data_IF_974379307158
#
_entry.id   IF_974379307158
#
_cell.length_a   1.000
_cell.length_b   1.000
_cell.length_c   1.000
_cell.angle_alpha   90.00
_cell.angle_beta   90.00
_cell.angle_gamma   90.00
#
_symmetry.space_group_name_H-M   'P 1'
#
loop_
_entity.id
_entity.type
_entity.pdbx_description
1 polymer ?
#
# COMPACT_ATOMS: atom_id res chain seq x y z
N UNK A 1 -91.79 -17.77 -12.52
CA UNK A 1 -92.12 -17.05 -13.49
C UNK A 1 -90.89 -16.48 -14.32
N UNK A 2 -90.49 -17.82 -14.97
CA UNK A 2 -90.38 -18.04 -16.37
C UNK A 2 -90.35 -16.64 -17.13
N UNK A 3 -89.23 -16.58 -18.11
CA UNK A 3 -89.16 -16.90 -19.86
C UNK A 3 -87.41 -16.53 -20.00
N UNK A 4 -87.38 -17.35 -20.35
CA UNK A 4 -86.53 -17.87 -21.89
C UNK A 4 -86.60 -16.69 -22.81
N UNK A 5 -85.57 -16.31 -23.35
CA UNK A 5 -85.10 -17.49 -24.77
C UNK A 5 -83.90 -16.47 -25.46
N UNK A 6 -82.86 -17.05 -25.95
CA UNK A 6 -82.61 -17.58 -27.29
C UNK A 6 -81.45 -16.33 -27.82
N UNK A 7 -80.49 -17.03 -28.54
CA UNK A 7 -79.64 -17.26 -29.50
C UNK A 7 -79.06 -15.83 -30.13
N UNK A 8 -78.29 -16.06 -30.42
CA UNK A 8 -77.37 -16.16 -31.40
C UNK A 8 -75.71 -15.91 -31.81
N UNK A 9 -75.38 -16.89 -32.25
CA UNK A 9 -74.25 -16.64 -32.95
C UNK A 9 -74.11 -16.25 -34.12
N UNK A 10 -72.81 -15.37 -34.04
CA UNK A 10 -72.23 -15.54 -35.68
C UNK A 10 -70.64 -15.31 -34.98
N UNK A 11 -69.96 -16.37 -35.93
CA UNK A 11 -68.84 -16.62 -36.14
C UNK A 11 -68.16 -15.57 -36.73
N UNK A 12 -66.94 -14.91 -36.28
CA UNK A 12 -65.97 -14.38 -37.64
C UNK A 12 -64.31 -13.95 -37.22
N UNK A 13 -63.42 -14.84 -37.36
CA UNK A 13 -62.44 -14.36 -37.89
C UNK A 13 -61.45 -14.12 -36.87
N UNK A 14 -60.68 -15.53 -37.14
CA UNK A 14 -58.94 -15.49 -36.57
C UNK A 14 -58.47 -14.45 -37.08
N UNK A 15 -57.77 -13.57 -36.07
CA UNK A 15 -56.72 -12.35 -36.76
C UNK A 15 -55.46 -13.12 -35.68
N UNK A 16 -54.74 -14.01 -36.44
CA UNK A 16 -53.42 -14.09 -35.64
C UNK A 16 -52.37 -12.89 -35.28
N UNK A 17 -52.18 -12.99 -33.68
CA UNK A 17 -51.52 -11.97 -33.45
C UNK A 17 -50.10 -12.83 -33.13
N UNK A 18 -49.34 -12.92 -34.26
CA UNK A 18 -47.61 -12.96 -34.27
C UNK A 18 -47.03 -12.30 -32.86
N UNK A 19 -47.07 -12.91 -31.73
CA UNK A 19 -46.07 -12.25 -30.95
C UNK A 19 -44.88 -12.55 -31.18
N UNK A 20 -44.06 -11.78 -32.16
CA UNK A 20 -42.88 -11.67 -32.08
C UNK A 20 -42.06 -11.42 -30.71
N UNK A 21 -41.60 -12.46 -29.89
CA UNK A 21 -40.55 -12.27 -29.11
C UNK A 21 -39.28 -11.92 -29.47
N UNK A 22 -38.88 -11.03 -28.90
CA UNK A 22 -37.53 -10.23 -29.22
C UNK A 22 -37.01 -11.13 -27.90
N UNK A 23 -36.19 -11.46 -28.04
CA UNK A 23 -34.89 -11.89 -26.87
C UNK A 23 -33.89 -10.82 -27.44
N UNK A 24 -33.82 -9.93 -26.19
CA UNK A 24 -33.05 -9.12 -25.87
C UNK A 24 -32.03 -9.74 -25.16
N UNK A 25 -30.57 -10.06 -25.83
CA UNK A 25 -29.32 -10.31 -25.19
C UNK A 25 -29.19 -9.75 -24.32
N UNK A 26 -29.51 -10.66 -23.03
CA UNK A 26 -29.33 -10.24 -21.40
C UNK A 26 -27.61 -9.65 -21.54
N UNK A 27 -26.68 -9.12 -21.23
CA UNK A 27 -25.53 -8.91 -20.99
C UNK A 27 -25.56 -9.29 -19.52
N UNK A 28 -25.33 -10.23 -19.15
CA UNK A 28 -24.57 -10.41 -17.91
C UNK A 28 -23.17 -9.60 -17.96
N UNK A 29 -23.56 -8.31 -17.17
CA UNK A 29 -22.59 -7.20 -16.30
C UNK A 29 -22.41 -8.44 -15.08
N UNK A 30 -20.90 -9.80 -15.91
CA UNK A 30 -20.13 -9.94 -14.37
C UNK A 30 -19.75 -8.63 -13.55
N UNK A 31 -20.63 -8.81 -12.52
CA UNK A 31 -19.76 -7.35 -11.44
C UNK A 31 -18.51 -8.62 -11.18
N UNK A 32 -17.71 -7.75 -11.41
CA UNK A 32 -16.56 -8.42 -11.61
C UNK A 32 -15.89 -7.79 -9.59
N UNK A 33 -16.39 -8.90 -8.80
CA UNK A 33 -15.75 -8.85 -7.35
C UNK A 33 -14.50 -8.54 -7.48
N UNK A 34 -14.20 -7.20 -7.69
CA UNK A 34 -12.84 -6.68 -7.33
C UNK A 34 -13.13 -5.85 -5.72
N UNK A 35 -13.81 -6.66 -5.19
CA UNK A 35 -13.81 -6.21 -3.75
C UNK A 35 -12.74 -6.68 -2.72
N UNK A 36 -12.03 -7.43 -3.26
CA UNK A 36 -10.82 -8.34 -2.69
C UNK A 36 -9.44 -8.21 -2.51
N UNK A 37 -9.22 -6.81 -3.12
CA UNK A 37 -7.54 -6.27 -2.91
C UNK A 37 -7.28 -4.85 -2.92
N UNK A 38 -8.31 -4.13 -3.04
CA UNK A 38 -8.00 -2.66 -3.26
C UNK A 38 -7.71 -2.36 -1.48
N UNK A 39 -6.80 -2.62 -0.67
CA UNK A 39 -6.44 -2.05 0.30
C UNK A 39 -5.53 -2.77 0.89
N UNK A 40 -4.95 -4.02 0.28
CA UNK A 40 -3.78 -4.88 1.06
C UNK A 40 -2.25 -4.67 1.02
N UNK A 41 -1.49 -4.14 1.58
CA UNK A 41 -0.52 -3.89 1.77
C UNK A 41 0.66 -5.17 0.87
N UNK A 42 1.65 -5.42 0.27
CA UNK A 42 2.91 -5.95 0.30
C UNK A 42 4.19 -5.52 -0.46
N UNK A 43 4.55 -5.93 -0.04
CA UNK A 43 6.08 -5.79 -1.09
C UNK A 43 6.19 -4.80 -2.12
N UNK A 44 5.45 -5.18 -2.90
CA UNK A 44 5.01 -4.14 -4.10
C UNK A 44 4.22 -2.85 -4.32
N UNK A 45 4.12 -2.72 -3.05
CA UNK A 45 3.15 -1.35 -2.65
C UNK A 45 4.35 -0.01 -2.44
N UNK A 46 5.82 -0.81 -1.93
CA UNK A 46 6.77 -0.24 -1.55
C UNK A 46 8.22 -0.31 -3.23
N UNK A 47 7.56 0.68 -3.99
CA UNK A 47 8.80 0.15 -5.56
C UNK A 47 8.68 1.56 -5.61
N UNK A 48 10.36 1.82 -5.68
CA UNK A 48 11.20 3.58 -6.38
C UNK A 48 11.81 4.30 -5.00
N UNK A 49 11.74 5.39 -5.02
CA UNK A 49 13.37 6.14 -4.41
C UNK A 49 12.11 6.97 -3.45
N UNK A 50 12.14 6.79 -2.07
CA UNK A 50 11.80 7.54 -1.14
C UNK A 50 12.45 8.84 -0.88
N UNK A 51 12.47 9.84 -0.58
CA UNK A 51 12.94 10.84 1.04
C UNK A 51 12.92 10.81 2.10
N UNK A 52 13.68 10.77 2.96
CA UNK A 52 13.12 10.47 4.52
C UNK A 52 14.06 11.53 5.22
N UNK A 53 13.29 11.90 6.19
CA UNK A 53 13.51 12.89 7.27
C UNK A 53 14.06 11.99 8.47
N UNK A 54 15.32 12.04 9.30
CA UNK A 54 15.08 11.03 9.94
C UNK A 54 15.56 12.19 11.59
N UNK A 55 14.82 11.46 12.89
CA UNK A 55 15.04 12.43 13.82
C UNK A 55 15.28 11.47 14.78
N UNK A 56 15.81 11.73 16.11
CA UNK A 56 16.06 10.56 16.76
C UNK A 56 17.15 11.23 18.31
N UNK A 57 17.44 10.37 19.03
CA UNK A 57 18.74 10.73 20.09
C UNK A 57 19.26 9.28 19.97
N UNK A 58 20.46 9.10 20.58
CA UNK A 58 20.84 7.97 20.87
C UNK A 58 21.09 8.58 22.90
N UNK A 59 20.76 7.28 23.66
CA UNK A 59 20.70 7.20 25.07
C UNK A 59 21.73 6.52 26.03
N UNK A 60 22.87 7.71 25.88
CA UNK A 60 24.15 7.49 26.91
C UNK A 60 23.98 7.21 28.18
N UNK A 61 23.54 6.50 28.88
CA UNK A 61 23.74 6.72 30.95
C UNK A 61 22.55 8.30 30.61
N UNK A 62 22.99 9.47 31.25
CA UNK A 62 22.31 10.84 31.63
C UNK A 62 22.60 12.00 30.28
N UNK A 63 23.35 11.54 29.95
CA UNK A 63 23.54 12.27 28.48
C UNK A 63 22.55 11.62 27.23
N UNK A 64 22.23 12.72 26.43
CA UNK A 64 21.71 12.26 25.17
C UNK A 64 22.09 13.02 23.67
N UNK A 65 22.35 12.26 22.62
CA UNK A 65 23.21 12.64 21.80
C UNK A 65 21.71 13.03 20.76
N UNK A 66 21.52 14.20 20.10
CA UNK A 66 20.84 14.21 19.28
C UNK A 66 21.02 14.16 18.21
N UNK A 67 20.15 13.09 17.08
CA UNK A 67 20.46 12.47 15.89
C UNK A 67 19.61 13.31 15.08
N UNK A 68 20.37 13.72 13.67
CA UNK A 68 19.34 14.78 12.36
C UNK A 68 19.36 13.98 11.61
N UNK A 69 18.69 13.92 10.44
CA UNK A 69 19.51 13.29 9.00
C UNK A 69 18.86 13.08 7.66
N UNK A 70 19.19 13.06 6.90
CA UNK A 70 17.86 12.56 5.28
C UNK A 70 18.66 11.46 5.07
N UNK A 71 17.53 10.22 4.29
CA UNK A 71 18.60 9.25 3.54
C UNK A 71 17.59 9.57 2.15
N UNK A 72 18.15 9.16 1.07
CA UNK A 72 17.63 8.69 0.08
C UNK A 72 17.55 7.07 -0.15
N UNK A 73 16.67 6.54 -0.20
CA UNK A 73 16.61 5.21 -0.35
C UNK A 73 15.23 4.31 -1.50
N UNK A 74 15.56 3.25 -1.59
CA UNK A 74 15.03 2.87 -2.75
C UNK A 74 14.77 1.36 -2.43
N UNK A 75 13.71 1.18 -2.60
CA UNK A 75 12.38 -0.27 -2.95
C UNK A 75 12.54 -0.89 -3.75
N UNK A 76 12.56 -2.27 -4.29
CA UNK A 76 12.66 -2.98 -5.47
C UNK A 76 11.24 -3.42 -5.43
N UNK A 77 10.46 -3.07 -4.93
CA UNK A 77 9.07 -4.00 -4.94
C UNK A 77 8.92 -5.78 -4.75
N UNK A 78 10.54 -6.23 -4.40
CA UNK A 78 10.44 -7.64 -4.22
C UNK A 78 11.17 -7.66 -3.07
N UNK A 79 11.06 -6.70 -1.91
CA UNK A 79 11.59 -7.33 -0.29
C UNK A 79 13.57 -6.74 -0.42
N UNK A 80 14.04 -6.16 -1.36
CA UNK A 80 14.62 -5.64 -1.35
C UNK A 80 15.35 -4.27 -1.16
N UNK A 81 16.20 -3.18 -0.47
CA UNK A 81 15.97 -1.96 -0.16
C UNK A 81 17.63 -1.84 0.03
N UNK A 82 17.67 -0.18 -1.04
CA UNK A 82 19.35 0.46 -0.54
C UNK A 82 19.19 1.47 -0.31
N UNK A 83 20.01 2.07 0.25
CA UNK A 83 19.50 3.67 0.83
C UNK A 83 21.41 4.10 0.52
N UNK A 84 21.24 5.30 1.06
CA UNK A 84 22.41 6.79 1.38
C UNK A 84 21.67 7.53 2.15
N UNK A 85 22.62 7.66 3.34
CA UNK A 85 22.08 8.28 4.51
C UNK A 85 23.25 9.77 5.18
N UNK A 86 22.71 10.77 5.41
CA UNK A 86 23.69 12.04 6.11
C UNK A 86 23.27 11.60 7.13
N UNK A 87 24.03 11.72 8.63
CA UNK A 87 23.38 11.99 9.44
C UNK A 87 24.44 12.67 10.21
N UNK A 88 23.95 13.60 11.44
CA UNK A 88 24.82 14.24 12.38
C UNK A 88 24.71 13.99 13.75
N UNK A 89 25.54 14.04 14.38
CA UNK A 89 25.17 13.92 16.10
C UNK A 89 25.40 15.04 16.76
N UNK A 90 24.56 15.50 17.30
CA UNK A 90 24.67 17.15 18.10
C UNK A 90 25.48 18.07 17.06
N UNK A 91 24.64 17.85 15.45
CA UNK A 91 25.27 19.23 14.93
C UNK A 91 26.57 18.53 13.96
N UNK A 92 27.33 17.38 14.37
CA UNK A 92 28.76 17.02 14.13
C UNK A 92 28.06 15.63 12.83
N UNK A 93 28.60 15.65 11.75
CA UNK A 93 28.29 14.88 10.51
C UNK A 93 28.81 13.21 11.00
N UNK A 94 28.54 12.25 11.10
CA UNK A 94 29.05 11.16 11.87
C UNK A 94 29.86 10.48 10.80
N UNK A 95 29.75 10.94 9.43
CA UNK A 95 30.57 10.34 8.34
C UNK A 95 31.05 11.32 7.34
N UNK A 96 32.17 12.46 6.86
CA UNK A 96 32.60 12.87 5.75
C UNK A 96 31.93 12.42 4.92
N UNK A 97 31.47 11.29 4.25
CA UNK A 97 30.69 11.32 3.31
C UNK A 97 29.28 10.20 3.20
N UNK A 98 28.93 10.62 2.48
CA UNK A 98 26.82 9.57 2.70
C UNK A 98 27.36 8.25 2.60
N UNK A 99 26.45 7.45 3.48
CA UNK A 99 26.83 6.29 4.11
C UNK A 99 25.93 5.41 3.61
N UNK A 100 26.56 4.52 2.33
CA UNK A 100 26.30 3.14 1.77
C UNK A 100 25.15 2.49 2.41
N UNK A 101 24.13 1.86 2.33
CA UNK A 101 23.57 0.67 3.05
C UNK A 101 22.64 -0.16 2.41
N UNK A 102 22.62 -1.61 2.28
CA UNK A 102 22.03 -2.67 1.71
C UNK A 102 21.31 -3.06 2.53
N UNK A 103 20.10 -3.80 2.29
CA UNK A 103 19.08 -4.56 3.20
C UNK A 103 17.53 -4.99 2.84
N UNK A 104 17.19 -5.56 3.36
CA UNK A 104 15.60 -6.28 2.96
C UNK A 104 14.44 -5.47 3.71
N UNK A 105 13.22 -5.97 3.28
CA UNK A 105 11.81 -5.36 4.20
C UNK A 105 10.95 -6.23 3.50
N UNK A 106 10.09 -6.51 4.44
CA UNK A 106 9.02 -7.03 4.69
C UNK A 106 7.10 -6.49 4.71
N UNK A 107 6.69 -6.26 4.32
CA UNK A 107 5.45 -5.72 4.11
C UNK A 107 4.14 -6.91 4.61
N UNK A 108 3.09 -6.33 5.17
CA UNK A 108 2.10 -7.72 5.92
C UNK A 108 0.93 -6.67 4.95
N UNK A 109 -0.08 -7.18 5.03
CA UNK A 109 -1.29 -6.93 4.45
C UNK A 109 -2.24 -5.68 4.83
N UNK A 110 -1.69 -5.55 6.26
CA UNK A 110 -2.01 -4.29 7.17
C UNK A 110 -1.28 -3.29 6.70
N UNK A 111 -0.38 -3.02 6.28
CA UNK A 111 0.44 -2.63 5.51
C UNK A 111 1.82 -1.91 6.53
N UNK A 112 1.56 -2.62 7.94
CA UNK A 112 2.95 -3.21 8.82
C UNK A 112 4.16 -3.64 8.39
N UNK A 113 5.04 -3.41 8.92
CA UNK A 113 6.01 -4.68 8.57
C UNK A 113 7.55 -4.11 9.21
N UNK A 114 8.69 -4.65 8.86
CA UNK A 114 9.69 -4.58 9.19
C UNK A 114 10.85 -3.77 8.09
N UNK A 115 12.25 -3.17 8.31
CA UNK A 115 13.15 -3.48 7.51
C UNK A 115 14.36 -3.44 8.35
N UNK A 116 15.27 -4.13 7.38
CA UNK A 116 16.65 -3.93 8.01
C UNK A 116 17.54 -3.85 7.37
N UNK A 117 18.66 -2.91 7.51
CA UNK A 117 19.99 -2.43 7.07
C UNK A 117 21.33 -2.68 7.05
N UNK A 118 22.37 -2.80 6.51
CA UNK A 118 23.72 -3.51 6.73
C UNK A 118 24.59 -1.72 6.11
N UNK A 119 25.34 -1.34 6.82
CA UNK A 119 25.98 -0.42 6.47
C UNK A 119 27.46 -0.72 5.76
N UNK A 120 27.69 -2.31 6.45
CA UNK A 120 29.03 -2.80 5.65
C UNK A 120 30.29 -2.72 7.20
N UNK A 121 31.55 -3.23 7.11
CA UNK A 121 32.54 -2.83 7.69
C UNK A 121 31.87 -3.70 9.23
N UNK A 122 31.10 -4.49 9.47
CA UNK A 122 30.96 -4.60 10.84
C UNK A 122 30.03 -3.98 11.58
N UNK A 123 29.50 -2.77 10.93
CA UNK A 123 28.36 -2.34 11.76
C UNK A 123 27.03 -3.35 12.49
N UNK A 124 26.45 -2.69 13.00
CA UNK A 124 25.16 -3.48 13.72
C UNK A 124 24.28 -2.99 12.61
N UNK A 125 23.44 -4.48 12.61
CA UNK A 125 22.33 -4.35 11.52
C UNK A 125 21.33 -3.14 12.06
N UNK A 126 20.74 -2.17 11.23
CA UNK A 126 19.78 -1.23 11.89
C UNK A 126 18.60 -1.96 11.21
N UNK A 127 17.85 -2.29 12.53
CA UNK A 127 16.22 -2.73 12.37
C UNK A 127 15.26 -1.88 12.53
N UNK A 128 14.09 -1.40 11.58
CA UNK A 128 13.25 -0.73 11.77
C UNK A 128 11.98 -1.36 11.69
N UNK A 129 10.87 -1.18 12.34
CA UNK A 129 9.37 -1.10 12.22
C UNK A 129 8.88 0.00 11.43
N UNK A 130 8.24 -0.44 10.51
CA UNK A 130 7.82 0.72 9.47
C UNK A 130 5.90 0.43 9.35
N UNK A 131 5.19 1.67 9.21
CA UNK A 131 4.14 1.56 8.38
C UNK A 131 3.82 2.37 6.95
N UNK A 132 3.14 2.03 6.83
CA UNK A 132 2.77 2.47 4.86
C UNK A 132 1.77 2.79 4.69
N UNK A 133 1.39 4.53 4.49
CA UNK A 133 0.30 5.26 4.07
C UNK A 133 0.07 5.73 3.09
N UNK A 134 -0.92 7.06 2.61
CA UNK A 134 -1.14 7.04 1.47
C UNK A 134 -0.63 6.22 0.20
N UNK A 135 -1.04 4.80 0.17
CA UNK A 135 -1.05 3.86 -0.72
C UNK A 135 0.35 4.16 -1.29
N UNK A 136 1.39 4.04 -0.62
CA UNK A 136 2.39 3.94 -0.69
C UNK A 136 3.70 4.59 -1.00
N UNK A 137 2.83 6.25 -0.66
CA UNK A 137 3.71 7.28 -0.78
C UNK A 137 4.29 8.04 0.58
N UNK A 138 4.05 7.40 1.11
CA UNK A 138 4.49 7.95 2.51
C UNK A 138 4.62 6.66 3.33
N UNK A 139 6.13 6.74 4.19
CA UNK A 139 6.68 5.37 5.10
C UNK A 139 6.79 6.15 6.27
N UNK A 140 6.48 5.83 7.35
CA UNK A 140 6.92 5.95 8.63
C UNK A 140 7.46 5.31 9.47
N UNK A 141 8.56 4.99 10.05
CA UNK A 141 9.55 4.19 10.74
C UNK A 141 10.09 4.25 12.08
N UNK A 142 10.63 3.51 13.02
CA UNK A 142 11.07 3.63 14.22
C UNK A 142 12.01 2.87 14.45
N UNK A 143 13.14 2.83 15.08
CA UNK A 143 14.41 2.02 14.99
C UNK A 143 14.25 0.83 16.48
N UNK A 144 14.22 -0.16 16.09
CA UNK A 144 13.65 -1.74 17.32
C UNK A 144 14.69 -1.36 18.38
N UNK A 145 15.96 -1.28 18.18
CA UNK A 145 16.61 -1.61 19.74
C UNK A 145 17.77 -0.44 18.94
N UNK A 146 18.80 0.35 20.52
CA UNK A 146 19.96 0.78 19.52
C UNK A 146 18.85 2.51 20.15
N UNK A 147 19.33 3.24 19.51
CA UNK A 147 18.79 4.88 18.69
C UNK A 147 17.31 4.38 19.54
N UNK A 148 16.58 5.69 20.29
CA UNK A 148 15.56 6.10 20.04
C UNK A 148 15.18 7.23 18.81
N UNK A 149 14.59 6.80 17.74
CA UNK A 149 14.85 7.39 16.64
C UNK A 149 13.50 7.07 15.41
N UNK A 150 13.08 7.80 14.88
CA UNK A 150 12.05 7.49 13.88
C UNK A 150 12.46 8.05 12.43
N UNK A 151 11.59 8.12 11.68
CA UNK A 151 12.02 8.75 10.01
C UNK A 151 10.02 9.03 9.27
N UNK A 152 10.55 9.88 9.11
CA UNK A 152 9.53 9.69 7.69
C UNK A 152 9.65 9.79 6.06
N UNK A 153 9.43 9.11 5.14
CA UNK A 153 9.62 9.17 4.02
C UNK A 153 9.07 9.22 3.53
N UNK A 154 8.83 10.38 2.16
CA UNK A 154 7.81 10.48 1.09
C UNK A 154 8.83 10.04 -0.42
N UNK A 155 7.97 9.50 -1.13
CA UNK A 155 7.99 9.09 -2.54
C UNK A 155 8.56 9.72 -3.72
N UNK A 156 9.49 9.69 -4.04
CA UNK A 156 10.04 11.04 -4.80
C UNK A 156 9.50 10.46 -6.26
N UNK A 157 9.60 11.42 -7.24
CA UNK A 157 8.62 11.29 -8.45
C UNK A 157 9.72 10.76 -9.11
#
# INVERSE_FOLDING_TARGET
MQFNLRSAIPLTMAAGLLATLTLSPVWSVTADNDDGEEGRCSNRTLRGDYGFSIDGQILAGPSRILIRGVAMTRFDGHGNVSMVDWVTLDGVPASPDWRPATGTYDLNPDCTGTAQFDFGGGSPILRLRLVVADRGREIRTVVESGPSAGSTGTKVH
#
